data_IF_984828904169
#
_entry.id   IF_984828904169
#
_cell.length_a   1.000
_cell.length_b   1.000
_cell.length_c   1.000
_cell.angle_alpha   90.00
_cell.angle_beta   90.00
_cell.angle_gamma   90.00
#
_symmetry.space_group_name_H-M   'P 1'
#
loop_
_entity.id
_entity.type
_entity.pdbx_description
1 polymer ?
#
# COMPACT_ATOMS: atom_id res chain seq x y z
N UNK A 1 11.37 -21.17 -8.89
CA UNK A 1 12.01 -20.32 -7.77
C UNK A 1 10.97 -19.11 -7.34
N UNK A 2 11.68 -17.71 -7.27
CA UNK A 2 11.26 -16.24 -7.00
C UNK A 2 10.44 -16.13 -8.09
N UNK A 3 11.34 -16.42 -8.93
CA UNK A 3 10.28 -15.92 -10.48
C UNK A 3 9.63 -16.93 -11.24
N UNK A 4 8.76 -17.86 -10.36
CA UNK A 4 7.94 -18.94 -10.90
C UNK A 4 8.18 -20.32 -11.02
N UNK A 5 9.85 -20.96 -11.34
CA UNK A 5 9.94 -22.33 -11.89
C UNK A 5 9.47 -23.25 -10.77
N UNK A 6 9.42 -24.24 -11.43
CA UNK A 6 9.41 -25.35 -9.75
C UNK A 6 10.87 -25.56 -8.86
N UNK A 7 11.14 -25.84 -7.61
CA UNK A 7 11.94 -26.26 -7.18
C UNK A 7 12.86 -27.79 -8.28
N UNK A 8 11.69 -28.85 -8.56
CA UNK A 8 12.29 -29.69 -9.42
C UNK A 8 13.07 -29.27 -10.45
N UNK A 9 12.47 -28.36 -11.01
CA UNK A 9 13.55 -27.63 -12.72
C UNK A 9 13.90 -27.23 -12.90
N UNK A 10 14.48 -26.36 -11.30
CA UNK A 10 15.58 -25.79 -11.17
C UNK A 10 16.78 -27.07 -10.34
N UNK A 11 16.58 -28.23 -9.15
CA UNK A 11 17.05 -29.30 -9.53
C UNK A 11 17.75 -29.79 -10.10
N UNK A 12 16.92 -30.22 -11.27
CA UNK A 12 17.28 -30.87 -12.41
C UNK A 12 18.18 -30.08 -13.26
N UNK A 13 18.20 -28.73 -13.56
CA UNK A 13 18.78 -27.67 -14.32
C UNK A 13 20.51 -27.42 -13.74
N UNK A 14 19.89 -27.72 -12.27
CA UNK A 14 21.11 -27.57 -11.57
C UNK A 14 22.43 -28.66 -11.29
N UNK A 15 21.17 -29.73 -11.43
CA UNK A 15 21.93 -31.51 -10.68
C UNK A 15 22.38 -31.04 -9.36
N UNK A 16 21.17 -30.36 -8.35
CA UNK A 16 21.63 -30.59 -7.25
C UNK A 16 20.65 -31.25 -6.59
N UNK A 17 20.54 -31.23 -4.69
CA UNK A 17 19.63 -32.09 -4.37
C UNK A 17 18.64 -31.08 -4.15
N UNK A 18 17.47 -31.75 -3.91
CA UNK A 18 15.87 -30.36 -3.49
C UNK A 18 16.63 -30.07 -2.34
N UNK A 19 17.12 -30.15 -0.97
CA UNK A 19 17.43 -29.93 -0.12
C UNK A 19 18.21 -28.96 -0.30
N UNK A 20 19.45 -29.10 -1.29
CA UNK A 20 20.53 -27.65 -1.39
C UNK A 20 19.46 -26.48 -1.77
N UNK A 21 18.56 -26.61 -2.96
CA UNK A 21 17.92 -26.10 -3.59
C UNK A 21 16.74 -24.59 -2.60
N UNK A 22 16.10 -25.38 -1.51
CA UNK A 22 15.71 -24.64 -0.75
C UNK A 22 16.81 -24.11 0.63
N UNK A 23 18.07 -24.96 0.61
CA UNK A 23 19.05 -24.06 1.55
C UNK A 23 19.73 -22.86 0.40
N UNK A 24 19.79 -22.60 -0.99
CA UNK A 24 20.49 -21.49 -1.18
C UNK A 24 18.96 -20.49 -1.87
N UNK A 25 17.69 -20.95 -1.26
CA UNK A 25 16.61 -19.82 -1.17
C UNK A 25 16.45 -19.13 -0.16
N UNK A 26 17.06 -20.03 1.02
CA UNK A 26 17.04 -19.16 2.60
C UNK A 26 17.80 -18.70 2.61
N UNK A 27 19.23 -19.04 2.08
CA UNK A 27 20.35 -18.33 2.32
C UNK A 27 20.32 -16.68 1.30
N UNK A 28 19.34 -16.67 0.88
CA UNK A 28 19.48 -15.54 -0.42
C UNK A 28 18.17 -14.80 -0.05
N UNK A 29 17.52 -15.13 0.25
CA UNK A 29 15.33 -14.94 1.38
C UNK A 29 16.22 -14.10 2.61
N UNK A 30 17.95 -14.88 3.65
CA UNK A 30 18.18 -14.09 4.71
C UNK A 30 19.09 -12.47 4.39
N UNK A 31 19.96 -13.15 3.41
CA UNK A 31 21.13 -12.10 2.92
C UNK A 31 20.08 -11.19 2.50
N UNK A 32 18.87 -10.80 1.85
CA UNK A 32 18.11 -9.44 1.17
C UNK A 32 17.55 -9.28 2.54
N UNK A 33 17.00 -9.96 3.45
CA UNK A 33 16.36 -9.17 4.61
C UNK A 33 17.53 -8.85 5.48
N UNK A 34 18.32 -9.41 6.21
CA UNK A 34 19.51 -8.31 6.71
C UNK A 34 20.09 -7.82 6.45
N UNK A 35 20.13 -7.03 5.00
CA UNK A 35 20.94 -5.75 3.64
C UNK A 35 20.07 -4.88 3.95
N UNK A 36 20.35 -4.28 4.66
CA UNK A 36 19.33 -2.81 5.01
C UNK A 36 19.33 -1.63 3.71
N UNK A 37 20.37 -1.89 3.02
CA UNK A 37 20.26 -1.05 2.09
C UNK A 37 19.34 -1.53 0.54
N UNK A 38 19.37 -2.82 0.88
CA UNK A 38 18.56 -3.48 -0.40
C UNK A 38 16.80 -3.25 0.00
N UNK A 39 15.93 -2.40 -0.63
CA UNK A 39 14.74 -2.67 -0.90
C UNK A 39 14.53 -1.85 0.60
N UNK A 40 15.05 -0.98 1.43
CA UNK A 40 14.79 -0.56 3.08
C UNK A 40 13.05 0.23 2.59
N UNK A 41 12.29 -0.10 3.73
CA UNK A 41 10.87 0.61 3.82
C UNK A 41 11.04 1.83 4.15
N UNK A 42 10.31 2.73 4.04
CA UNK A 42 10.53 4.31 4.23
C UNK A 42 8.60 4.56 4.55
N UNK A 43 8.39 4.73 5.49
CA UNK A 43 7.07 5.16 6.25
C UNK A 43 7.31 6.32 6.89
N UNK A 44 7.35 7.42 6.57
CA UNK A 44 7.32 9.04 6.97
C UNK A 44 6.60 9.36 8.01
N UNK A 45 7.68 10.00 9.03
CA UNK A 45 7.37 9.97 10.54
C UNK A 45 7.76 11.84 10.63
N UNK A 46 8.46 11.94 10.03
CA UNK A 46 8.97 13.76 10.27
C UNK A 46 7.84 14.78 9.13
N UNK A 47 7.76 15.80 10.10
CA UNK A 47 7.17 16.73 9.11
C UNK A 47 7.64 16.89 7.66
N UNK A 48 8.72 17.13 7.42
CA UNK A 48 9.37 16.93 6.18
C UNK A 48 9.36 15.95 5.19
N UNK A 49 9.40 14.68 5.89
CA UNK A 49 9.30 13.46 5.01
C UNK A 49 7.91 13.82 4.33
N UNK A 50 6.77 13.96 5.78
CA UNK A 50 5.39 13.90 5.25
C UNK A 50 5.11 15.22 4.30
N UNK A 51 5.59 16.21 4.03
CA UNK A 51 5.77 17.70 3.37
C UNK A 51 6.11 16.56 2.32
N UNK A 52 7.19 16.48 1.60
CA UNK A 52 7.88 15.78 0.45
C UNK A 52 6.97 14.53 0.02
N UNK A 53 6.37 13.81 0.52
CA UNK A 53 4.90 12.34 0.16
C UNK A 53 4.02 12.85 -0.18
N UNK A 54 3.30 13.82 0.26
CA UNK A 54 2.31 14.53 0.22
C UNK A 54 2.24 15.30 -1.16
N UNK A 55 3.14 16.37 -1.51
CA UNK A 55 3.46 16.84 -2.64
C UNK A 55 3.47 15.64 -3.82
N UNK A 56 3.90 14.07 -3.85
CA UNK A 56 4.16 13.54 -4.99
C UNK A 56 2.73 12.77 -4.99
N UNK A 57 1.84 12.79 -4.21
CA UNK A 57 0.34 12.53 -4.23
C UNK A 57 -0.30 13.65 -4.25
N UNK A 58 -0.64 14.59 -4.43
CA UNK A 58 -1.12 15.71 -4.52
C UNK A 58 -1.24 15.44 -5.98
N UNK A 59 0.19 15.68 -6.65
CA UNK A 59 0.49 16.02 -8.11
C UNK A 59 -0.18 14.50 -8.57
N UNK A 60 -0.23 13.93 -8.05
CA UNK A 60 -1.48 12.24 -8.19
C UNK A 60 -2.61 12.55 -8.43
N UNK A 61 -2.91 13.81 -7.82
CA UNK A 61 -4.68 13.46 -7.06
C UNK A 61 -5.40 14.47 -8.44
N UNK A 62 -6.28 13.90 -8.86
CA UNK A 62 -7.36 14.79 -9.61
C UNK A 62 -7.49 16.39 -8.81
N UNK A 63 -7.15 17.48 -9.46
CA UNK A 63 -7.55 18.58 -8.53
C UNK A 63 -6.68 19.27 -7.50
N UNK A 64 -5.63 18.56 -7.21
CA UNK A 64 -4.85 18.93 -5.99
C UNK A 64 -5.65 19.07 -5.31
N UNK A 65 -6.83 18.08 -4.49
CA UNK A 65 -7.22 18.11 -3.28
C UNK A 65 -6.56 17.19 -2.49
N UNK A 66 -6.48 15.74 -2.56
CA UNK A 66 -5.55 15.35 -1.60
C UNK A 66 -4.25 15.73 -1.39
N UNK A 67 -4.14 17.05 -0.75
CA UNK A 67 -2.82 17.14 -0.71
C UNK A 67 -2.22 17.10 1.14
N UNK A 68 -2.37 16.43 1.93
CA UNK A 68 -2.11 15.62 2.88
C UNK A 68 -1.67 14.16 2.99
N UNK A 69 -1.91 13.00 1.80
CA UNK A 69 -2.12 12.51 1.90
C UNK A 69 -0.45 11.54 1.60
N UNK A 70 -0.12 10.34 2.47
CA UNK A 70 1.76 10.46 2.16
C UNK A 70 1.52 8.84 1.86
N UNK A 71 0.74 8.44 1.90
CA UNK A 71 0.41 7.16 1.72
C UNK A 71 -0.91 5.91 0.98
N UNK A 72 -0.90 5.73 0.32
CA UNK A 72 -2.19 4.27 -0.15
C UNK A 72 -1.81 2.98 0.95
N UNK A 73 -3.08 2.30 1.50
CA UNK A 73 -2.78 1.08 2.72
C UNK A 73 -4.08 0.32 2.06
N UNK A 74 -3.72 -1.21 1.61
CA UNK A 74 -4.48 -2.03 1.59
C UNK A 74 -4.54 -3.71 1.98
N UNK A 75 -4.58 -4.35 1.75
CA UNK A 75 -4.86 -5.98 1.97
C UNK A 75 -4.17 -6.76 1.12
N UNK A 76 -3.16 -7.71 1.34
CA UNK A 76 -2.67 -8.80 0.04
C UNK A 76 -3.31 -9.84 0.44
N UNK A 77 -3.69 -11.07 0.44
CA UNK A 77 -3.85 -12.05 0.62
C UNK A 77 -3.22 -13.47 -0.27
N UNK A 78 -2.26 -13.46 0.37
CA UNK A 78 -1.19 -14.52 -0.40
C UNK A 78 -1.23 -16.08 0.09
N UNK A 79 -1.48 -16.64 -1.04
CA UNK A 79 -2.08 -18.20 -0.84
C UNK A 79 -1.03 -18.76 -0.49
N UNK A 80 -1.17 -20.18 0.64
CA UNK A 80 0.07 -20.76 0.67
C UNK A 80 -1.07 -22.26 0.96
N UNK A 81 -0.03 -23.28 0.95
CA UNK A 81 -0.62 -24.54 1.52
C UNK A 81 -1.04 -24.29 3.09
N UNK A 82 -2.09 -25.39 3.09
CA UNK A 82 -2.66 -25.54 4.54
C UNK A 82 -1.49 -26.10 5.45
N UNK A 83 -1.26 -25.27 6.63
CA UNK A 83 -0.66 -25.32 7.57
C UNK A 83 -0.56 -26.82 7.93
N UNK A 84 0.39 -27.61 9.00
CA UNK A 84 -0.27 -29.07 9.69
C UNK A 84 -0.46 -28.24 10.78
N UNK A 85 -0.73 -29.25 11.71
CA UNK A 85 -0.88 -29.19 13.21
C UNK A 85 -0.21 -28.94 13.88
N UNK A 86 1.07 -29.30 13.45
CA UNK A 86 2.51 -29.39 14.12
C UNK A 86 3.22 -27.60 13.57
N UNK A 87 3.10 -27.16 13.03
CA UNK A 87 3.00 -25.96 12.45
C UNK A 87 2.09 -24.70 13.37
N UNK A 88 0.67 -25.09 13.86
CA UNK A 88 0.10 -24.37 14.27
C UNK A 88 -1.21 -24.87 15.08
N UNK A 89 -1.61 -25.08 16.07
CA UNK A 89 -2.92 -25.71 16.94
C UNK A 89 -4.11 -24.96 15.90
N UNK A 90 -3.99 -24.29 15.51
CA UNK A 90 -5.13 -23.30 14.64
C UNK A 90 -5.42 -23.18 13.53
N UNK A 91 -5.30 -24.13 12.48
CA UNK A 91 -5.40 -24.48 10.58
C UNK A 91 -5.86 -23.80 10.23
N UNK A 92 -7.33 -23.82 11.02
CA UNK A 92 -8.33 -22.82 10.52
C UNK A 92 -8.84 -21.69 10.38
N UNK A 93 -7.26 -20.59 11.77
CA UNK A 93 -7.68 -19.54 11.42
C UNK A 93 -6.74 -18.92 10.13
N UNK A 94 -6.14 -19.33 8.97
CA UNK A 94 -5.55 -19.29 8.10
C UNK A 94 -6.47 -20.04 6.94
N UNK A 95 -7.21 -20.39 7.01
CA UNK A 95 -8.49 -20.57 5.96
C UNK A 95 -9.64 -19.27 5.41
N UNK A 96 -9.42 -18.81 4.58
CA UNK A 96 -10.19 -17.47 4.18
C UNK A 96 -11.40 -18.55 3.21
N UNK A 97 -12.80 -18.43 3.78
CA UNK A 97 -13.81 -18.10 3.01
C UNK A 97 -13.99 -17.71 1.94
N UNK A 98 -13.74 -16.51 2.00
CA UNK A 98 -14.01 -15.80 1.33
C UNK A 98 -13.33 -15.62 -0.15
N UNK A 99 -11.55 -15.77 0.35
CA UNK A 99 -11.15 -15.77 -0.85
C UNK A 99 -10.42 -17.57 -0.99
N UNK A 100 -11.29 -18.26 -0.59
CA UNK A 100 -11.34 -19.70 -1.15
C UNK A 100 -10.27 -20.70 -0.75
N UNK A 101 -9.55 -20.82 0.33
CA UNK A 101 -8.04 -21.34 0.33
C UNK A 101 -7.30 -20.75 1.55
N UNK A 102 -6.07 -21.50 2.38
CA UNK A 102 -5.25 -21.15 3.35
C UNK A 102 -4.39 -19.71 2.86
N UNK A 103 -3.69 -19.32 3.57
CA UNK A 103 -3.14 -17.97 3.53
C UNK A 103 -2.64 -17.44 4.35
N UNK A 104 -2.06 -15.90 4.16
CA UNK A 104 -1.98 -14.88 4.86
C UNK A 104 -2.30 -13.38 4.43
N UNK A 105 -2.95 -12.75 5.72
CA UNK A 105 -3.18 -11.52 5.16
C UNK A 105 -2.17 -10.42 5.42
N UNK A 106 -1.66 -9.48 4.38
CA UNK A 106 -0.22 -9.16 4.22
C UNK A 106 -1.05 -7.75 4.71
N UNK A 107 -0.57 -7.38 5.40
CA UNK A 107 -0.71 -5.32 5.38
C UNK A 107 0.24 -4.43 4.78
N UNK A 108 -0.12 -3.59 4.19
CA UNK A 108 1.18 -2.83 3.32
C UNK A 108 0.76 -1.39 3.04
N UNK A 109 1.36 -0.52 3.14
CA UNK A 109 1.61 0.87 2.14
C UNK A 109 2.27 0.98 1.25
N UNK A 110 2.02 1.69 0.42
CA UNK A 110 2.93 2.23 -0.97
C UNK A 110 2.56 3.84 -0.95
N UNK A 111 3.94 4.27 -1.79
CA UNK A 111 3.70 5.32 -2.04
C UNK A 111 3.10 5.93 -3.09
N UNK A 112 3.31 7.05 -3.74
CA UNK A 112 2.91 7.57 -4.93
C UNK A 112 3.48 6.64 -6.09
N UNK A 113 4.55 6.41 -6.38
CA UNK A 113 5.44 5.60 -7.34
C UNK A 113 5.73 4.24 -6.66
N UNK A 114 4.67 3.45 -6.51
CA UNK A 114 4.31 2.16 -6.43
C UNK A 114 5.40 1.42 -5.13
N UNK A 115 6.21 2.38 -4.59
CA UNK A 115 7.49 1.60 -3.78
C UNK A 115 6.40 1.35 -2.55
N UNK A 116 6.44 0.52 -1.84
CA UNK A 116 6.50 -0.29 -0.16
C UNK A 116 6.81 0.58 0.70
N UNK A 117 5.81 1.38 1.04
CA UNK A 117 6.89 2.20 2.47
C UNK A 117 6.66 1.30 3.46
N UNK A 118 5.79 0.10 4.21
CA UNK A 118 5.70 -0.41 5.32
C UNK A 118 4.76 -2.24 4.75
N UNK A 119 5.16 -2.81 5.77
CA UNK A 119 4.21 -4.15 5.65
C UNK A 119 4.71 -5.27 6.47
N UNK A 120 3.46 -5.59 6.81
CA UNK A 120 3.11 -6.73 8.05
C UNK A 120 2.88 -8.00 7.63
N UNK A 121 3.11 -8.86 7.80
CA UNK A 121 2.68 -10.43 7.34
C UNK A 121 2.46 -11.28 8.54
N UNK A 122 1.98 -10.74 9.38
CA UNK A 122 1.84 -11.89 10.92
C UNK A 122 0.46 -12.25 11.15
N UNK A 123 -0.09 -12.28 10.03
CA UNK A 123 -2.10 -12.18 9.97
C UNK A 123 -2.16 -13.31 9.15
N UNK A 124 -2.76 -13.99 9.93
CA UNK A 124 -3.74 -15.50 9.23
C UNK A 124 -4.71 -15.00 8.28
N UNK A 125 -4.98 -16.02 7.09
CA UNK A 125 -5.68 -15.75 5.86
C UNK A 125 -7.04 -14.96 6.31
N UNK A 126 -7.59 -15.63 7.13
CA UNK A 126 -8.97 -15.53 7.75
C UNK A 126 -8.75 -14.35 8.62
N UNK A 127 -7.78 -13.37 9.09
CA UNK A 127 -7.96 -12.51 9.86
C UNK A 127 -8.74 -11.45 8.81
N UNK A 128 -9.56 -10.28 9.28
CA UNK A 128 -10.48 -9.25 8.16
C UNK A 128 -9.47 -8.43 8.86
N UNK A 129 -9.56 -7.47 7.65
CA UNK A 129 -8.43 -5.98 7.53
C UNK A 129 -8.38 -5.32 8.80
N UNK A 130 -9.47 -5.20 9.39
CA UNK A 130 -9.60 -4.03 10.55
C UNK A 130 -8.67 -4.95 11.69
N UNK A 131 -8.64 -6.20 11.67
CA UNK A 131 -7.98 -6.62 13.01
C UNK A 131 -6.41 -6.87 12.64
N UNK A 132 -6.14 -7.55 11.30
CA UNK A 132 -4.57 -7.55 10.58
C UNK A 132 -3.94 -6.06 10.49
N UNK A 133 -4.70 -5.00 10.30
CA UNK A 133 -4.19 -3.51 10.29
C UNK A 133 -3.77 -3.22 11.99
N UNK A 134 -4.81 -3.43 12.41
CA UNK A 134 -4.88 -2.81 14.39
C UNK A 134 -3.68 -3.70 14.91
N UNK A 135 -3.25 -4.67 14.48
CA UNK A 135 -1.96 -5.86 14.86
C UNK A 135 -0.84 -5.49 14.48
N UNK A 136 -0.50 -4.96 13.34
CA UNK A 136 0.21 -4.45 12.60
C UNK A 136 1.01 -2.51 13.29
N UNK A 137 2.23 -2.95 13.19
CA UNK A 137 2.96 -1.33 13.84
C UNK A 137 2.86 -0.78 13.16
N UNK A 138 2.21 -1.01 11.56
CA UNK A 138 1.92 0.32 10.93
C UNK A 138 0.92 1.21 11.24
N UNK A 139 -0.32 0.33 12.20
CA UNK A 139 -1.33 1.30 12.64
C UNK A 139 -1.01 2.40 13.51
N UNK A 140 0.07 1.64 14.09
CA UNK A 140 0.86 2.41 15.40
C UNK A 140 1.75 3.70 14.35
N UNK A 141 2.36 3.53 13.58
CA UNK A 141 3.19 4.62 12.41
C UNK A 141 2.33 5.48 11.94
N UNK A 142 0.93 5.61 11.39
CA UNK A 142 -0.04 5.77 10.92
C UNK A 142 -0.80 6.68 12.35
N UNK A 143 -0.68 6.53 13.16
CA UNK A 143 -1.52 7.03 14.27
C UNK A 143 -0.48 8.34 14.86
N UNK A 144 0.99 8.27 14.57
CA UNK A 144 2.21 8.93 14.98
C UNK A 144 2.01 10.21 13.87
N UNK A 145 1.32 10.05 12.77
CA UNK A 145 1.62 11.23 11.77
C UNK A 145 1.35 12.75 12.18
N UNK A 146 1.90 13.66 11.75
CA UNK A 146 1.87 14.62 12.42
C UNK A 146 0.21 15.13 11.70
N UNK A 147 -0.31 16.08 12.30
CA UNK A 147 -1.47 17.14 11.97
C UNK A 147 -1.84 17.22 10.31
N UNK A 148 -2.77 16.94 10.06
CA UNK A 148 -2.88 17.38 8.00
C UNK A 148 -1.92 16.32 7.43
N UNK A 149 -1.74 15.44 7.91
CA UNK A 149 -1.03 14.02 7.33
C UNK A 149 -1.50 12.63 7.26
N UNK A 150 -2.30 11.86 6.00
CA UNK A 150 -2.99 10.78 6.05
C UNK A 150 -2.88 9.65 4.96
N UNK A 151 -3.16 8.70 5.60
CA UNK A 151 -2.90 7.59 4.87
C UNK A 151 -4.67 7.29 4.21
N UNK A 152 -4.59 7.23 3.02
CA UNK A 152 -5.68 6.58 2.23
C UNK A 152 -5.86 5.21 2.51
N UNK A 153 -6.94 4.44 2.92
CA UNK A 153 -7.82 2.80 3.28
C UNK A 153 -8.36 2.56 2.65
N UNK A 154 -8.79 0.97 2.77
CA UNK A 154 -10.05 0.52 1.97
C UNK A 154 -11.20 0.80 3.50
N UNK A 155 -12.91 0.46 2.76
CA UNK A 155 -13.76 0.61 3.61
C UNK A 155 -13.42 -0.22 4.87
N UNK A 156 -12.78 -1.69 4.43
CA UNK A 156 -12.90 -2.18 5.97
C UNK A 156 -11.57 -2.23 7.33
N UNK A 157 -11.16 -0.68 7.23
CA UNK A 157 -10.32 -0.11 7.90
C UNK A 157 -11.23 1.33 8.99
N UNK A 158 -10.34 1.13 9.78
CA UNK A 158 -10.50 2.67 10.77
C UNK A 158 -10.09 3.43 10.48
N UNK A 159 -11.45 4.35 10.70
CA UNK A 159 -11.47 6.00 10.33
C UNK A 159 -10.79 6.86 11.44
N UNK A 160 -10.12 7.39 10.95
CA UNK A 160 -8.84 8.31 11.70
C UNK A 160 -9.02 9.21 10.95
N UNK A 161 -8.41 10.88 12.11
CA UNK A 161 -7.81 11.78 10.80
C UNK A 161 -6.50 11.68 10.04
N UNK A 162 -5.95 10.23 10.48
CA UNK A 162 -4.61 9.47 10.22
C UNK A 162 -4.90 8.93 8.63
N UNK A 163 -6.31 7.98 8.99
CA UNK A 163 -6.57 7.41 7.63
C UNK A 163 -7.88 7.11 7.65
N UNK A 164 -7.79 7.80 5.96
CA UNK A 164 -9.23 8.14 5.43
C UNK A 164 -9.62 6.70 4.94
N UNK A 165 -10.53 6.32 5.18
CA UNK A 165 -11.53 5.21 4.38
C UNK A 165 -12.94 6.01 3.22
N UNK A 166 -13.38 5.54 2.49
CA UNK A 166 -14.60 5.88 1.58
C UNK A 166 -15.53 5.96 2.98
N UNK A 167 -16.81 6.78 2.41
CA UNK A 167 -18.30 6.47 3.08
C UNK A 167 -19.05 5.54 2.45
N UNK A 168 -19.51 4.58 3.28
CA UNK A 168 -20.10 3.37 3.44
C UNK A 168 -21.55 3.73 2.98
N UNK A 169 -21.87 2.57 2.30
CA UNK A 169 -22.87 2.24 2.08
C UNK A 169 -23.24 2.31 -0.18
N UNK A 170 -24.33 2.61 -0.18
CA UNK A 170 -24.92 2.59 -1.77
C UNK A 170 -25.98 3.65 -2.34
N UNK A 171 -25.91 4.33 -3.03
CA UNK A 171 -26.37 6.02 -3.76
C UNK A 171 -26.18 6.58 -2.71
N UNK A 172 -24.98 7.24 -2.55
CA UNK A 172 -24.40 8.12 -1.55
C UNK A 172 -24.62 9.69 -1.93
N UNK A 173 -25.03 10.27 -1.40
CA UNK A 173 -25.23 12.21 -1.67
C UNK A 173 -23.84 12.23 -2.07
N UNK A 174 -23.85 13.72 -3.37
CA UNK A 174 -23.17 13.89 -4.53
C UNK A 174 -21.53 13.89 -4.18
N UNK A 175 -21.64 14.77 -2.98
CA UNK A 175 -20.15 15.29 -2.23
C UNK A 175 -19.60 13.62 -1.32
N UNK A 176 -20.37 13.10 -1.02
CA UNK A 176 -19.46 11.80 -0.54
C UNK A 176 -19.55 10.76 -1.40
N UNK A 177 -20.20 10.72 -2.75
CA UNK A 177 -19.55 9.54 -3.93
C UNK A 177 -18.49 10.32 -4.57
N UNK A 178 -18.43 11.67 -4.82
CA UNK A 178 -17.25 12.42 -5.00
C UNK A 178 -15.65 11.97 -4.37
N UNK A 179 -16.06 12.23 -3.17
CA UNK A 179 -15.28 11.50 -2.28
C UNK A 179 -14.27 10.67 -2.50
N UNK A 180 -15.73 9.36 -2.71
CA UNK A 180 -15.30 8.07 -2.34
C UNK A 180 -14.38 7.87 -4.42
N UNK A 181 -14.88 8.64 -5.25
CA UNK A 181 -14.48 8.79 -6.59
C UNK A 181 -12.88 8.62 -6.63
N UNK A 182 -12.81 10.02 -5.56
CA UNK A 182 -10.94 10.60 -5.69
C UNK A 182 -10.42 9.74 -4.63
N UNK A 183 -10.86 9.43 -3.53
CA UNK A 183 -10.14 8.41 -2.49
C UNK A 183 -9.52 7.70 -3.68
N UNK A 184 -10.23 6.74 -4.20
CA UNK A 184 -10.18 5.54 -5.04
C UNK A 184 -9.53 5.44 -6.36
N UNK A 185 -9.34 6.97 -6.67
CA UNK A 185 -8.10 7.37 -7.92
C UNK A 185 -6.95 7.42 -7.18
N UNK A 186 -7.01 7.53 -6.17
CA UNK A 186 -5.35 7.69 -5.36
C UNK A 186 -4.90 6.12 -4.71
N UNK A 187 -6.17 5.49 -4.12
CA UNK A 187 -5.88 4.47 -3.88
C UNK A 187 -5.84 3.08 -4.64
N UNK A 188 -6.17 3.03 -5.88
CA UNK A 188 -5.61 2.35 -7.11
C UNK A 188 -4.28 2.37 -7.06
N UNK A 189 -3.33 2.52 -6.21
CA UNK A 189 -1.80 2.93 -6.54
C UNK A 189 -1.41 1.36 -5.54
N UNK A 190 -2.13 1.25 -4.48
CA UNK A 190 -1.83 0.11 -3.55
C UNK A 190 -1.93 -1.02 -4.25
N UNK A 191 -3.15 -1.20 -5.17
CA UNK A 191 -3.60 -2.28 -5.90
C UNK A 191 -2.57 -2.25 -6.84
N UNK A 192 -2.03 -1.33 -7.69
CA UNK A 192 -1.27 -1.74 -8.39
C UNK A 192 0.01 -2.23 -8.60
N UNK A 193 0.69 -1.58 -7.24
CA UNK A 193 2.41 -2.07 -6.78
C UNK A 193 1.82 -3.74 -5.76
N UNK A 194 0.96 -3.76 -5.60
CA UNK A 194 0.28 -5.42 -5.36
C UNK A 194 0.52 -5.99 -7.17
N UNK A 195 -0.34 -5.74 -7.91
CA UNK A 195 0.23 -6.23 -8.93
C UNK A 195 1.12 -6.58 -9.43
N UNK A 196 2.28 -5.36 -9.47
CA UNK A 196 3.28 -5.54 -9.80
C UNK A 196 4.28 -6.73 -9.21
N UNK A 197 3.97 -6.64 -7.92
CA UNK A 197 4.88 -7.60 -7.17
C UNK A 197 4.59 -8.62 -7.84
N UNK A 198 2.88 -9.54 -7.58
CA UNK A 198 2.66 -10.77 -8.01
C UNK A 198 3.05 -11.02 -9.09
N UNK A 199 2.94 -9.89 -10.44
CA UNK A 199 3.16 -10.07 -11.42
C UNK A 199 4.97 -9.95 -11.38
N UNK A 200 6.11 -9.49 -10.95
CA UNK A 200 7.17 -10.07 -11.19
C UNK A 200 7.51 -11.38 -10.21
N UNK A 201 7.07 -11.66 -9.50
CA UNK A 201 7.34 -12.81 -8.71
C UNK A 201 6.51 -14.51 -8.59
N UNK A 202 6.75 -15.02 -9.77
CA UNK A 202 6.04 -16.17 -9.51
C UNK A 202 5.75 -16.85 -9.15
N UNK A 203 6.56 -16.76 -7.93
CA UNK A 203 6.28 -17.75 -6.77
C UNK A 203 5.00 -17.34 -5.85
N UNK A 204 4.33 -16.49 -6.19
CA UNK A 204 3.25 -15.80 -5.48
C UNK A 204 2.08 -16.08 -6.43
N UNK A 205 2.09 -17.12 -8.22
CA UNK A 205 1.16 -17.30 -8.83
C UNK A 205 0.30 -18.51 -8.06
N UNK A 206 0.92 -19.04 -7.29
CA UNK A 206 1.00 -20.63 -6.78
C UNK A 206 0.12 -20.19 -5.33
N UNK A 207 -0.21 -21.37 -5.12
CA UNK A 207 -0.01 -21.30 -3.48
C UNK A 207 1.70 -21.56 -2.98
N UNK A 208 2.23 -20.87 -1.72
CA UNK A 208 3.18 -20.79 -1.27
C UNK A 208 3.42 -22.80 -0.63
N UNK A 209 4.55 -23.03 -1.08
CA UNK A 209 4.80 -24.47 -0.84
C UNK A 209 6.43 -24.93 -0.19
N UNK A 210 6.40 -23.64 0.73
CA UNK A 210 7.53 -23.79 1.49
C UNK A 210 7.32 -23.77 2.89
N UNK A 211 8.59 -24.45 4.02
CA UNK A 211 8.26 -24.28 5.27
C UNK A 211 7.43 -22.93 6.08
N UNK A 212 6.13 -23.38 6.86
CA UNK A 212 5.73 -22.59 7.17
C UNK A 212 6.52 -21.40 8.35
N UNK A 213 7.06 -21.29 8.95
CA UNK A 213 8.13 -20.53 9.79
C UNK A 213 8.92 -19.66 8.43
N UNK A 214 9.30 -20.08 7.10
CA UNK A 214 9.53 -19.20 6.22
C UNK A 214 8.86 -18.02 5.73
N UNK A 215 7.43 -18.69 5.63
CA UNK A 215 6.47 -17.60 4.93
C UNK A 215 6.58 -16.30 4.65
N UNK A 216 6.45 -15.77 5.62
CA UNK A 216 6.69 -14.59 6.29
C UNK A 216 8.10 -13.55 5.90
N UNK A 217 8.93 -14.57 6.03
CA UNK A 217 10.68 -14.04 5.40
C UNK A 217 10.33 -14.36 4.41
N UNK A 218 10.01 -14.94 3.46
CA UNK A 218 10.54 -14.74 1.99
C UNK A 218 8.97 -13.83 1.52
N UNK A 219 8.04 -13.52 1.84
CA UNK A 219 7.17 -12.84 1.50
C UNK A 219 8.13 -10.98 1.84
N UNK A 220 8.56 -11.07 3.07
CA UNK A 220 9.18 -10.11 3.20
C UNK A 220 10.50 -9.81 1.91
N UNK A 221 11.05 -10.46 1.79
CA UNK A 221 12.39 -10.41 0.91
C UNK A 221 11.50 -9.90 -0.62
N UNK A 222 10.33 -10.73 -0.93
CA UNK A 222 10.48 -9.86 -2.25
C UNK A 222 9.46 -8.75 -2.53
N UNK A 223 8.82 -8.20 -1.03
CA UNK A 223 8.81 -6.90 -1.41
C UNK A 223 9.72 -5.76 -0.98
N UNK A 224 11.05 -6.56 -0.10
CA UNK A 224 12.34 -5.59 -0.77
C UNK A 224 13.04 -5.76 -1.70
N UNK A 225 12.99 -7.03 -2.50
CA UNK A 225 13.11 -6.86 -3.81
C UNK A 225 12.56 -6.22 -4.74
N UNK A 226 10.69 -5.80 -4.71
CA UNK A 226 9.99 -4.78 -5.38
C UNK A 226 10.70 -3.69 -5.17
N UNK A 227 11.18 -2.87 -3.81
CA UNK A 227 11.20 -1.53 -3.49
C UNK A 227 13.09 -1.57 -4.54
N UNK A 228 14.07 -2.46 -4.34
CA UNK A 228 15.52 -2.34 -4.63
C UNK A 228 15.04 -2.54 -6.62
N UNK A 229 13.81 -2.68 -6.89
CA UNK A 229 14.11 -2.52 -8.77
C UNK A 229 13.02 -1.81 -8.94
N UNK A 230 12.71 -1.12 -8.27
CA UNK A 230 11.67 0.28 -8.08
C UNK A 230 12.87 1.52 -8.28
N UNK A 231 13.65 1.33 -7.11
CA UNK A 231 14.67 1.89 -7.31
C UNK A 231 16.11 2.44 -8.16
N UNK A 232 15.79 1.33 -8.32
CA UNK A 232 17.04 0.91 -9.82
C UNK A 232 16.12 1.51 -11.09
N UNK A 233 15.17 1.57 -10.94
CA UNK A 233 14.17 2.02 -12.37
C UNK A 233 14.59 3.82 -12.14
N UNK A 234 14.90 4.16 -11.25
CA UNK A 234 14.62 5.68 -11.74
C UNK A 234 15.87 6.45 -10.45
N UNK A 235 16.69 5.43 -11.00
CA UNK A 235 18.43 5.91 -10.86
C UNK A 235 18.03 7.01 -12.62
N UNK A 236 18.90 7.99 -12.32
CA UNK A 236 19.59 8.19 -14.07
C UNK A 236 19.85 7.44 -15.31
N UNK A 237 19.76 6.21 -16.03
CA UNK A 237 20.85 5.92 -16.52
C UNK A 237 21.93 6.50 -17.02
N UNK A 238 23.25 6.22 -16.66
CA UNK A 238 24.00 7.09 -17.13
C UNK A 238 24.30 6.93 -18.45
N UNK A 239 23.31 7.51 -18.88
CA UNK A 239 23.83 8.24 -20.64
C UNK A 239 25.11 8.74 -20.85
N UNK A 240 25.98 8.38 -21.39
CA UNK A 240 27.12 9.62 -21.82
C UNK A 240 26.25 10.77 -22.15
N UNK A 241 27.16 11.96 -22.35
CA UNK A 241 26.51 12.91 -22.56
C UNK A 241 26.86 13.07 -23.93
N UNK A 242 25.70 13.59 -24.66
CA UNK A 242 25.94 14.34 -26.24
C UNK A 242 24.42 14.72 -26.32
N UNK A 243 24.37 15.79 -26.10
CA UNK A 243 24.06 17.19 -27.19
C UNK A 243 22.66 17.19 -27.38
N UNK A 244 21.84 17.71 -26.52
CA UNK A 244 21.07 19.23 -27.16
C UNK A 244 20.29 20.06 -26.35
N UNK A 245 20.65 21.13 -26.32
CA UNK A 245 19.89 22.68 -25.76
C UNK A 245 18.77 22.30 -26.58
N UNK A 246 17.48 22.82 -25.42
CA UNK A 246 16.59 24.19 -25.73
C UNK A 246 15.54 23.92 -24.70
N UNK A 247 15.40 25.66 -24.22
CA UNK A 247 14.83 25.91 -23.33
C UNK A 247 13.24 26.28 -23.98
N UNK A 248 12.45 26.45 -22.84
CA UNK A 248 11.32 26.90 -22.74
C UNK A 248 10.57 27.41 -21.54
N UNK A 249 10.34 28.37 -21.28
CA UNK A 249 9.79 29.28 -20.42
C UNK A 249 8.44 28.95 -19.78
N UNK A 250 8.55 28.51 -18.60
CA UNK A 250 7.67 27.98 -17.76
C UNK A 250 6.60 28.93 -16.81
N UNK A 251 5.53 30.08 -17.21
CA UNK A 251 4.93 30.87 -16.48
C UNK A 251 5.15 30.75 -14.96
N UNK A 252 5.71 31.70 -13.89
CA UNK A 252 5.59 31.66 -12.95
C UNK A 252 4.20 32.12 -12.57
N UNK A 253 3.54 30.99 -11.22
CA UNK A 253 2.77 31.06 -10.36
C UNK A 253 2.88 31.99 -9.27
N UNK A 254 2.37 32.57 -8.72
CA UNK A 254 2.48 33.87 -7.66
C UNK A 254 2.21 33.09 -6.58
N UNK A 255 2.51 32.97 -5.00
CA UNK A 255 1.84 32.86 -4.13
C UNK A 255 0.57 33.34 -3.11
N UNK A 256 -0.32 32.41 -3.39
CA UNK A 256 -1.13 32.49 -2.65
C UNK A 256 -2.39 31.52 -3.11
N UNK A 257 -2.25 30.34 -2.33
CA UNK A 257 -3.02 29.49 -2.17
C UNK A 257 -2.37 28.39 -0.65
N UNK A 258 -2.26 29.10 0.14
CA UNK A 258 -2.39 28.33 1.55
C UNK A 258 -3.34 27.79 1.79
N UNK A 259 -3.84 27.11 2.32
CA UNK A 259 -5.03 27.05 3.58
C UNK A 259 -5.30 27.64 4.76
N UNK A 260 -6.17 28.26 4.85
CA UNK A 260 -6.24 29.10 5.81
C UNK A 260 -5.68 28.53 7.82
N UNK A 261 -4.82 29.56 8.66
CA UNK A 261 -4.58 28.91 10.01
C UNK A 261 -5.48 28.19 10.66
N UNK A 262 -6.47 28.66 10.98
CA UNK A 262 -7.50 28.59 11.86
C UNK A 262 -8.02 26.99 11.95
N UNK A 263 -7.81 25.87 11.90
CA UNK A 263 -7.83 24.94 12.81
C UNK A 263 -6.27 24.18 13.76
N UNK A 264 -6.37 25.15 14.53
CA UNK A 264 -5.59 24.37 15.67
C UNK A 264 -6.69 24.00 16.88
N UNK A 265 -6.24 22.85 16.81
CA UNK A 265 -7.25 22.08 17.79
C UNK A 265 -6.68 22.07 18.98
N UNK A 266 -6.37 22.94 19.88
CA UNK A 266 -6.52 22.46 21.60
C UNK A 266 -7.32 21.76 22.46
N UNK A 267 -7.25 20.77 22.34
CA UNK A 267 -7.22 19.59 23.34
C UNK A 267 -6.50 18.24 23.50
N UNK A 268 -6.33 17.47 24.76
CA UNK A 268 -5.57 16.12 24.00
C UNK A 268 -6.52 14.78 24.87
N UNK A 269 -6.97 14.76 23.48
CA UNK A 269 -7.86 13.74 23.48
C UNK A 269 -7.71 13.25 21.87
N UNK A 270 -6.69 12.30 21.46
CA UNK A 270 -6.82 11.29 19.64
C UNK A 270 -8.64 10.75 19.63
N UNK A 271 -9.76 11.29 18.61
CA UNK A 271 -10.38 10.70 19.07
C UNK A 271 -10.10 8.91 18.90
N UNK A 272 -11.28 8.10 19.23
CA UNK A 272 -10.76 6.72 19.03
C UNK A 272 -11.02 6.33 17.40
N UNK A 273 -10.61 5.42 16.51
CA UNK A 273 -10.82 5.10 15.42
C UNK A 273 -12.14 3.84 15.39
N UNK A 274 -13.21 5.12 14.23
CA UNK A 274 -14.66 4.60 14.46
C UNK A 274 -14.82 3.90 12.70
N UNK A 275 -15.28 2.94 12.50
CA UNK A 275 -15.66 2.16 11.45
C UNK A 275 -16.75 3.38 10.70
N UNK A 276 -17.82 4.39 11.02
CA UNK A 276 -18.60 5.37 10.36
C UNK A 276 -18.47 6.75 11.16
N UNK A 277 -19.21 7.61 10.37
CA UNK A 277 -19.75 8.84 10.80
C UNK A 277 -18.35 10.12 10.37
N UNK A 278 -17.93 11.12 10.53
CA UNK A 278 -16.88 11.93 9.90
C UNK A 278 -15.55 11.96 10.83
N UNK A 279 -14.36 12.32 10.47
CA UNK A 279 -13.54 12.82 11.51
C UNK A 279 -12.99 14.10 10.06
N UNK A 280 -12.48 15.25 11.14
CA UNK A 280 -12.13 16.47 10.65
C UNK A 280 -11.88 16.68 9.26
N UNK A 281 -10.63 16.17 9.13
CA UNK A 281 -9.69 16.07 7.71
C UNK A 281 -10.84 15.20 6.69
N UNK A 282 -11.18 14.51 6.87
CA UNK A 282 -12.71 13.96 5.57
C UNK A 282 -13.28 15.04 5.41
N UNK A 283 -14.38 15.34 6.35
CA UNK A 283 -15.18 16.43 6.33
C UNK A 283 -14.62 17.74 5.16
N UNK A 284 -13.30 18.38 5.86
CA UNK A 284 -12.69 19.49 5.23
C UNK A 284 -12.05 19.08 3.47
N UNK A 285 -11.79 17.86 3.38
CA UNK A 285 -11.68 17.28 1.96
C UNK A 285 -13.03 17.09 1.06
N UNK A 286 -13.93 17.06 1.76
CA UNK A 286 -15.26 16.69 1.17
C UNK A 286 -16.11 18.27 0.72
N UNK A 287 -15.99 18.99 1.65
CA UNK A 287 -16.68 20.31 1.53
C UNK A 287 -15.63 20.76 0.73
N UNK A 288 -14.25 20.90 0.38
CA UNK A 288 -13.29 21.11 -0.19
C UNK A 288 -13.76 20.58 -1.89
N UNK A 289 -14.05 19.48 -2.11
CA UNK A 289 -13.95 19.17 -3.54
C UNK A 289 -15.72 19.66 -3.88
N UNK A 290 -16.87 19.96 -3.34
CA UNK A 290 -17.89 20.26 -3.44
C UNK A 290 -17.67 21.99 -3.40
N UNK A 291 -16.92 22.32 -2.73
CA UNK A 291 -16.83 24.02 -3.38
C UNK A 291 -16.03 24.30 -4.87
N UNK A 292 -15.07 23.01 -4.83
CA UNK A 292 -14.43 23.66 -6.08
C UNK A 292 -15.17 22.48 -7.33
N UNK A 293 -16.42 22.10 -7.49
CA UNK A 293 -17.00 21.40 -8.11
C UNK A 293 -16.57 20.27 -8.45
N UNK A 294 -15.75 19.48 -7.77
CA UNK A 294 -14.97 18.36 -8.61
C UNK A 294 -15.47 17.28 -7.95
N UNK A 295 -16.16 17.28 -8.97
CA UNK A 295 -17.36 15.78 -8.80
C UNK A 295 -16.90 14.47 -9.95
N UNK A 296 -17.87 13.27 -9.39
CA UNK A 296 -17.78 12.58 -10.36
C UNK A 296 -17.46 12.22 -11.55
N UNK A 297 -17.31 12.58 -12.36
CA UNK A 297 -17.42 12.40 -14.06
C UNK A 297 -18.87 11.23 -14.18
N UNK A 298 -19.49 12.10 -14.79
CA UNK A 298 -21.07 11.75 -15.70
C UNK A 298 -20.66 10.18 -16.85
N UNK A 299 -19.59 9.84 -17.63
CA UNK A 299 -19.39 8.83 -17.68
C UNK A 299 -18.84 7.59 -17.14
N UNK A 300 -18.14 7.68 -15.76
CA UNK A 300 -18.10 6.98 -14.44
C UNK A 300 -19.56 6.54 -13.83
N UNK A 301 -20.55 7.41 -14.05
CA UNK A 301 -21.92 7.26 -13.54
C UNK A 301 -22.48 6.12 -14.56
N UNK A 302 -22.27 6.39 -15.55
CA UNK A 302 -23.09 5.97 -16.68
C UNK A 302 -22.54 4.06 -16.76
N UNK A 303 -21.10 4.11 -16.55
CA UNK A 303 -20.46 3.09 -16.89
C UNK A 303 -21.27 1.73 -15.92
N UNK A 304 -21.35 2.56 -14.74
CA UNK A 304 -21.73 1.63 -12.81
C UNK A 304 -22.84 0.79 -13.09
N UNK A 305 -24.29 1.94 -13.82
CA UNK A 305 -25.68 1.15 -14.27
C UNK A 305 -25.59 0.00 -15.27
N UNK A 306 -24.42 0.13 -16.06
CA UNK A 306 -24.46 -0.61 -17.24
C UNK A 306 -23.58 -2.45 -17.04
N UNK A 307 -23.44 -2.39 -15.16
CA UNK A 307 -22.97 -3.58 -14.81
C UNK A 307 -23.64 -4.41 -13.51
#
# INVERSE_FOLDING_TARGET
MLAGASYLDVAVLFGIAKETVFHVLWEVVDAINNTPEVGAFFFPQTRDDCARQAKEWEAKSTGGVFSGCVAAGDGLFVKTIAPSPVDTPNVLSYFSGNKSGYGLNIQATCDANYRFCSMSAISAGATNDWTAWNRSSLSDSVARLPPGYYVLGDAAYPLSDHLLTPYPGKLLPRDEDSFNFHLSQLRVKIEQAYGILVGQWGILWRPLRVQFAGRSALITALFRLHNYLRDEQVKPVHMSEEDTETGRDRPHLTENDTLPEDFQTTDTGVPKPTRSGDVPTRLALRMLLDNRRQYRPLYNLQRNEAL
#
